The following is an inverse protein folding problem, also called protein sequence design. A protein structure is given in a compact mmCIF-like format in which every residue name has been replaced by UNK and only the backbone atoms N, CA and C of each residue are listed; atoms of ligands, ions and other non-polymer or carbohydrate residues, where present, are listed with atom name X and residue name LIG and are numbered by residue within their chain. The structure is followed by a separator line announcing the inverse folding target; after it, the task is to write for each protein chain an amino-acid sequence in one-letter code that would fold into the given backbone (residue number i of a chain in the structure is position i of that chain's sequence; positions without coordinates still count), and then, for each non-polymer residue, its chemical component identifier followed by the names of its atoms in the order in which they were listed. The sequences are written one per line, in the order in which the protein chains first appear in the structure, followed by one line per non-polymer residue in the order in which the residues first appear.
data_IF_533220770901
#
_entry.id   IF_533220770901
#
_cell.length_a   1.000
_cell.length_b   1.000
_cell.length_c   1.000
_cell.angle_alpha   90.00
_cell.angle_beta   90.00
_cell.angle_gamma   90.00
#
_symmetry.space_group_name_H-M   'P 1'
#
loop_
_entity.id
_entity.type
_entity.pdbx_description
1 polymer ?
#
# COMPACT_ATOMS: atom_id res chain seq x y z
N UNK A 1 -5.33 -5.75 15.27
CA UNK A 1 -5.75 -6.06 14.14
C UNK A 1 -5.89 -4.60 13.47
N UNK A 2 -4.59 -4.98 12.09
CA UNK A 2 -3.95 -4.73 11.20
C UNK A 2 -5.09 -3.94 9.70
N UNK A 3 -5.10 -2.63 9.84
CA UNK A 3 -5.76 -2.80 7.84
C UNK A 3 -5.26 -1.02 8.04
N UNK A 4 -5.70 -0.83 6.56
CA UNK A 4 -5.30 0.10 5.71
C UNK A 4 -6.34 1.65 7.09
N UNK A 5 -6.66 1.69 8.06
CA UNK A 5 -7.36 2.22 8.97
C UNK A 5 -6.28 2.76 10.24
N UNK A 6 -5.62 1.64 10.53
CA UNK A 6 -5.27 1.86 11.49
C UNK A 6 -3.23 2.53 11.09
N UNK A 7 -2.85 1.85 9.73
CA UNK A 7 -1.78 2.53 8.90
C UNK A 7 -2.23 4.24 8.72
N UNK A 8 -3.03 4.69 8.06
CA UNK A 8 -3.57 6.08 8.23
C UNK A 8 -3.88 6.70 9.22
N UNK A 9 -4.13 6.04 10.11
CA UNK A 9 -4.21 6.86 12.27
C UNK A 9 -2.65 6.56 12.75
N UNK A 10 -1.57 5.81 12.25
CA UNK A 10 -0.61 6.27 12.41
C UNK A 10 0.39 7.27 11.65
N UNK A 11 -0.17 7.21 10.28
CA UNK A 11 0.67 8.71 9.91
C UNK A 11 0.37 9.56 10.02
N UNK A 12 -1.16 9.73 10.55
CA UNK A 12 -1.91 11.13 11.50
C UNK A 12 -0.90 11.39 12.65
N UNK A 13 -0.76 10.40 13.77
CA UNK A 13 -0.46 10.60 15.12
C UNK A 13 1.06 10.98 14.56
N UNK A 14 1.54 10.81 13.47
CA UNK A 14 3.03 10.69 12.65
C UNK A 14 3.36 11.76 11.98
N UNK A 15 2.12 12.78 12.01
CA UNK A 15 2.45 13.66 10.97
C UNK A 15 3.68 15.17 10.60
N UNK A 16 3.96 15.33 11.70
CA UNK A 16 5.04 16.21 11.95
C UNK A 16 6.45 15.47 11.85
N UNK A 17 6.62 14.31 11.82
CA UNK A 17 7.92 13.51 11.62
C UNK A 17 7.54 13.25 10.25
N UNK A 18 6.46 12.22 9.70
CA UNK A 18 6.17 12.34 8.06
C UNK A 18 6.51 13.35 7.24
N UNK A 19 6.10 15.11 7.70
CA UNK A 19 6.41 16.04 6.89
C UNK A 19 7.97 16.56 6.91
N UNK A 20 8.64 16.05 8.21
CA UNK A 20 10.12 16.01 7.73
C UNK A 20 10.74 15.16 7.12
N UNK A 21 10.24 14.07 6.40
CA UNK A 21 11.34 13.11 6.10
C UNK A 21 11.87 12.97 4.38
N UNK A 22 12.60 12.75 4.62
CA UNK A 22 13.61 13.62 2.72
C UNK A 22 12.72 12.78 1.62
N UNK A 23 12.64 11.75 1.68
CA UNK A 23 11.27 11.04 1.02
C UNK A 23 10.56 10.04 1.80
N UNK A 24 9.42 9.65 1.04
CA UNK A 24 8.24 8.22 2.40
C UNK A 24 8.71 7.38 2.45
N UNK A 25 9.46 6.76 1.51
CA UNK A 25 11.02 5.44 1.68
C UNK A 25 11.60 5.71 3.01
N UNK A 26 11.56 6.99 3.47
CA UNK A 26 12.88 6.90 4.38
C UNK A 26 11.51 7.13 5.86
N UNK A 27 10.79 7.67 5.99
CA UNK A 27 10.07 7.38 6.83
C UNK A 27 9.67 5.96 7.82
N UNK A 28 9.90 5.76 8.85
CA UNK A 28 9.99 4.97 10.38
C UNK A 28 8.66 4.27 10.34
N UNK A 29 7.59 3.53 9.68
CA UNK A 29 6.39 3.10 9.19
C UNK A 29 6.58 1.92 10.21
N UNK A 30 5.00 1.97 10.91
CA UNK A 30 5.39 0.70 12.00
C UNK A 30 5.51 -0.35 11.33
N UNK A 31 6.51 -0.75 11.53
CA UNK A 31 7.13 -2.48 11.70
C UNK A 31 6.25 -3.70 11.70
N UNK A 32 5.23 -3.72 12.97
CA UNK A 32 4.41 -4.18 13.89
C UNK A 32 3.23 -4.46 12.70
N UNK A 33 2.80 -3.62 12.21
CA UNK A 33 1.64 -3.55 11.68
C UNK A 33 1.44 -3.72 9.53
N UNK A 34 3.18 -3.93 9.09
CA UNK A 34 3.75 -4.22 7.98
C UNK A 34 4.04 -5.80 7.93
N UNK A 35 4.05 -6.64 6.86
CA UNK A 35 4.60 -7.55 6.21
C UNK A 35 5.25 -7.53 5.30
N UNK A 36 5.58 -6.59 4.70
CA UNK A 36 6.60 -6.14 3.51
C UNK A 36 6.86 -4.48 3.90
N UNK A 37 8.20 -4.19 3.80
CA UNK A 37 8.35 -2.81 3.24
C UNK A 37 9.99 -3.23 1.89
N UNK A 38 9.39 -2.52 1.44
CA UNK A 38 9.95 -2.54 0.40
C UNK A 38 11.06 -1.50 -0.49
N UNK A 39 12.01 -0.87 -1.01
CA UNK A 39 12.28 0.25 -2.33
C UNK A 39 12.05 -0.54 -3.69
N UNK A 40 11.85 0.04 -4.33
CA UNK A 40 11.71 0.04 -6.18
C UNK A 40 11.18 -1.02 -6.11
N UNK A 41 10.00 -0.81 -6.05
CA UNK A 41 9.19 -2.26 -6.52
C UNK A 41 7.76 -2.65 -6.20
N UNK A 42 6.90 -2.54 -6.66
CA UNK A 42 5.75 -2.54 -6.40
C UNK A 42 5.35 -3.98 -5.49
N UNK A 43 4.65 -4.26 -4.68
CA UNK A 43 4.10 -2.84 -3.86
C UNK A 43 5.65 -2.26 -2.53
N UNK A 44 5.62 -0.93 -2.40
CA UNK A 44 6.98 -0.56 -1.05
C UNK A 44 6.67 -0.76 -0.05
N UNK A 45 4.85 -1.33 0.09
CA UNK A 45 4.78 -1.58 1.77
C UNK A 45 3.49 -2.55 1.38
N UNK A 46 3.64 -3.60 2.16
CA UNK A 46 2.16 -4.31 2.73
C UNK A 46 2.13 -4.31 4.15
N UNK A 47 0.66 -4.59 4.46
CA UNK A 47 -0.35 -4.53 5.63
C UNK A 47 -0.42 -5.98 5.75
N UNK A 48 0.39 -6.66 7.20
CA UNK A 48 -0.33 -7.88 7.50
C UNK A 48 -1.52 -8.41 7.70
N UNK A 49 -2.03 -9.67 6.98
CA UNK A 49 -3.18 -10.08 6.72
C UNK A 49 -3.39 -10.75 8.57
N UNK A 50 -4.51 -10.16 8.77
CA UNK A 50 -5.00 -10.96 10.13
C UNK A 50 -5.47 -12.03 9.95
N UNK A 51 -5.01 -13.20 10.43
CA UNK A 51 -5.35 -14.70 10.24
C UNK A 51 -6.18 -15.15 11.92
N UNK A 52 -6.33 -14.48 12.54
CA UNK A 52 -6.83 -14.94 14.39
C UNK A 52 -8.62 -13.96 14.06
N UNK A 53 -9.19 -13.76 13.16
CA UNK A 53 -10.13 -13.21 13.53
C UNK A 53 -11.13 -14.61 13.35
N UNK A 54 -12.89 -13.69 13.56
CA UNK A 54 -13.84 -15.28 13.21
C UNK A 54 -13.48 -15.74 12.25
N UNK A 55 -13.73 -17.46 11.95
CA UNK A 55 -13.31 -18.22 10.80
C UNK A 55 -14.21 -18.05 9.59
N UNK A 56 -13.22 -17.35 8.58
CA UNK A 56 -14.04 -16.98 6.92
C UNK A 56 -13.04 -15.72 6.26
N UNK A 57 -12.94 -14.61 6.95
CA UNK A 57 -12.87 -13.54 6.74
C UNK A 57 -11.31 -12.82 6.82
N UNK A 58 -10.03 -13.57 6.67
CA UNK A 58 -8.95 -12.37 6.27
C UNK A 58 -8.99 -10.82 6.21
N UNK A 59 -9.03 -10.34 7.08
CA UNK A 59 -8.71 -8.59 6.99
C UNK A 59 -6.83 -8.40 7.01
N UNK A 60 -7.48 -7.08 6.45
CA UNK A 60 -5.80 -6.25 6.21
C UNK A 60 -5.20 -7.01 5.12
N UNK A 61 -3.82 -6.95 4.96
CA UNK A 61 -3.00 -7.31 3.67
C UNK A 61 -2.90 -6.67 2.51
N UNK A 62 -3.80 -5.07 2.64
CA UNK A 62 -3.94 -3.89 1.76
C UNK A 62 -1.96 -3.37 1.36
N UNK A 63 -2.17 -3.00 -0.10
CA UNK A 63 -1.07 -2.99 -0.41
C UNK A 63 -0.94 -1.10 -0.72
N UNK A 64 0.60 -1.02 -0.22
CA UNK A 64 0.68 0.78 -0.77
C UNK A 64 1.88 1.17 -1.19
N UNK A 65 1.49 1.46 -2.33
CA UNK A 65 2.55 2.15 -3.11
C UNK A 65 2.89 3.90 -2.56
N UNK A 66 4.39 4.54 -2.53
CA UNK A 66 4.79 5.70 -2.13
C UNK A 66 4.77 6.57 -2.83
N UNK A 67 4.68 7.74 -3.13
CA UNK A 67 4.77 8.62 -4.14
C UNK A 67 5.00 9.50 -3.53
N UNK A 68 6.27 10.44 -3.99
CA UNK A 68 6.90 11.91 -3.42
C UNK A 68 6.28 12.44 -5.47
N UNK A 69 6.24 13.89 -4.76
CA UNK A 69 5.90 14.98 -5.81
C UNK A 69 6.56 16.07 -5.71
N UNK A 70 7.49 16.80 -6.70
CA UNK A 70 8.36 18.09 -6.42
C UNK A 70 6.90 19.25 -6.85
N UNK A 71 5.46 19.27 -6.98
CA UNK A 71 4.13 19.54 -7.17
C UNK A 71 3.30 19.03 -6.34
N UNK A 72 1.87 19.24 -6.50
CA UNK A 72 0.94 18.81 -5.83
C UNK A 72 0.24 17.71 -7.37
N UNK A 73 0.72 18.03 -8.26
CA UNK A 73 0.24 17.01 -9.53
C UNK A 73 1.23 15.76 -9.19
N UNK A 74 0.56 14.46 -9.58
CA UNK A 74 1.02 13.18 -9.86
C UNK A 74 0.44 12.81 -11.58
N UNK A 75 1.49 13.40 -12.39
CA UNK A 75 1.16 12.91 -13.80
C UNK A 75 1.61 11.60 -14.33
N UNK A 76 1.87 10.94 -13.57
CA UNK A 76 2.23 9.80 -14.04
C UNK A 76 2.31 7.98 -13.27
N UNK A 77 1.82 7.13 -13.25
CA UNK A 77 1.78 5.90 -12.54
C UNK A 77 2.86 5.68 -13.60
N UNK A 78 4.22 6.16 -13.53
CA UNK A 78 4.82 4.95 -14.91
C UNK A 78 5.30 3.77 -14.59
N UNK A 79 4.79 2.78 -13.75
CA UNK A 79 5.43 1.72 -14.10
C UNK A 79 4.13 0.81 -13.26
N UNK A 80 2.91 1.13 -12.91
CA UNK A 80 1.85 0.33 -12.95
C UNK A 80 0.41 1.04 -13.29
N UNK A 81 -0.20 0.41 -14.21
CA UNK A 81 -1.76 1.22 -14.24
C UNK A 81 -2.46 1.55 -12.85
N UNK A 82 -3.08 2.33 -12.56
CA UNK A 82 -3.61 2.47 -11.07
C UNK A 82 -4.83 1.27 -11.02
N UNK A 83 -4.38 0.91 -10.29
CA UNK A 83 -5.90 -0.52 -9.98
C UNK A 83 -6.11 -0.75 -8.35
N UNK A 84 -7.18 -0.60 -8.14
CA UNK A 84 -8.20 -0.40 -6.60
C UNK A 84 -7.56 -1.81 -5.78
N UNK A 85 -7.41 -2.94 -6.68
CA UNK A 85 -7.41 -4.09 -6.10
C UNK A 85 -5.92 -4.73 -7.17
N UNK A 86 -5.31 -6.20 -6.54
CA UNK A 86 -4.52 -6.98 -7.33
C UNK A 86 -4.05 -8.14 -6.87
N UNK A 87 -3.80 -9.38 -7.81
CA UNK A 87 -4.06 -10.73 -7.42
C UNK A 87 -2.36 -10.84 -6.87
N UNK A 88 -2.53 -11.41 -5.37
CA UNK A 88 -0.87 -11.53 -4.65
C UNK A 88 -0.37 -12.29 -5.22
N UNK A 89 -0.97 -13.33 -6.49
CA UNK A 89 -0.20 -13.83 -7.59
C UNK A 89 0.24 -13.45 -8.21
N UNK A 90 0.29 -12.17 -8.76
CA UNK A 90 0.98 -11.41 -9.76
C UNK A 90 2.07 -10.83 -9.05
N UNK A 91 2.26 -10.28 -8.04
CA UNK A 91 2.88 -9.42 -7.49
C UNK A 91 3.82 -10.88 -6.78
N UNK A 92 4.01 -12.00 -6.38
CA UNK A 92 4.27 -12.92 -5.22
C UNK A 92 5.08 -14.12 -6.22
N UNK A 93 4.94 -13.96 -7.76
CA UNK A 93 5.04 -15.38 -8.36
C UNK A 93 6.67 -15.13 -8.63
N UNK A 94 6.70 -15.94 -9.60
CA UNK A 94 8.48 -16.39 -9.44
C UNK A 94 8.80 -17.87 -8.67
N UNK A 95 9.86 -18.02 -8.89
CA UNK A 95 10.74 -18.97 -8.74
C UNK A 95 11.83 -18.19 -7.39
N UNK A 96 12.05 -16.90 -7.53
CA UNK A 96 13.07 -15.89 -6.52
C UNK A 96 11.86 -14.81 -6.60
N UNK A 97 11.35 -13.77 -5.47
CA UNK A 97 10.72 -12.53 -4.82
C UNK A 97 10.76 -12.21 -4.19
N UNK A 98 11.79 -11.15 -3.63
CA UNK A 98 11.64 -9.93 -2.61
C UNK A 98 10.75 -10.20 -1.87
N UNK A 99 9.42 -9.58 -2.72
CA UNK A 99 8.29 -9.50 -1.84
C UNK A 99 7.33 -10.51 -1.04
N UNK A 100 7.37 -11.65 -1.81
CA UNK A 100 7.48 -13.10 -1.07
C UNK A 100 7.61 -13.09 0.06
N UNK A 101 9.46 -13.37 -0.21
CA UNK A 101 10.14 -13.62 1.02
C UNK A 101 10.20 -12.56 1.80
N UNK A 102 9.92 -11.09 1.81
CA UNK A 102 9.93 -10.15 2.69
C UNK A 102 8.81 -10.84 3.63
N UNK A 103 7.81 -11.26 2.94
CA UNK A 103 6.00 -11.12 3.81
C UNK A 103 6.40 -12.56 4.89
N UNK A 104 7.21 -13.39 4.38
CA UNK A 104 6.73 -15.05 4.60
C UNK A 104 8.10 -14.61 5.94
N UNK A 105 9.18 -14.02 5.58
CA UNK A 105 9.93 -13.85 6.53
C UNK A 105 9.54 -13.24 8.24
N UNK A 106 7.93 -12.07 7.75
CA UNK A 106 7.44 -11.94 8.78
C UNK A 106 6.39 -12.64 9.60
N UNK A 107 5.68 -13.74 8.60
CA UNK A 107 4.95 -14.79 9.13
C UNK A 107 3.74 -14.14 8.29
N UNK A 108 3.54 -13.92 7.70
CA UNK A 108 2.10 -13.55 7.03
C UNK A 108 2.01 -14.63 6.14
N UNK A 109 0.53 -15.16 5.65
CA UNK A 109 -0.01 -15.78 5.51
C UNK A 109 -0.70 -15.09 4.33
N UNK A 110 0.44 -15.58 2.78
CA UNK A 110 0.09 -14.18 1.86
C UNK A 110 -0.99 -14.96 1.34
N UNK A 111 -1.30 -16.20 1.44
CA UNK A 111 -2.76 -16.62 0.22
C UNK A 111 -3.78 -16.69 1.09
N UNK A 112 -4.02 -16.60 2.29
CA UNK A 112 -5.35 -16.05 2.96
C UNK A 112 -5.85 -15.21 1.84
N UNK A 113 -5.26 -14.47 1.44
CA UNK A 113 -6.27 -13.36 0.91
C UNK A 113 -5.43 -12.88 -0.33
N UNK A 114 -6.33 -13.56 -1.69
CA UNK A 114 -5.41 -13.72 -2.82
C UNK A 114 -5.56 -12.61 -3.30
N UNK A 115 -6.57 -11.70 -3.38
CA UNK A 115 -6.95 -10.47 -3.92
C UNK A 115 -6.78 -9.22 -2.88
N UNK A 116 -6.28 -8.15 -3.22
CA UNK A 116 -5.86 -7.46 -2.30
C UNK A 116 -6.01 -5.91 -2.96
N UNK A 117 -6.59 -5.24 -1.81
CA UNK A 117 -6.77 -3.82 -2.36
C UNK A 117 -5.42 -3.16 -2.65
N UNK A 118 -5.18 -2.17 -3.52
CA UNK A 118 -4.01 -1.38 -3.81
C UNK A 118 -4.27 0.38 -3.22
N UNK A 119 -3.39 0.81 -2.09
CA UNK A 119 -3.36 2.54 -1.83
C UNK A 119 -2.37 3.00 -2.50
N UNK A 120 -2.41 4.53 -2.47
CA UNK A 120 -1.32 5.28 -2.96
C UNK A 120 -1.61 6.20 -2.18
N UNK A 121 -0.09 6.50 -0.95
CA UNK A 121 0.09 7.30 -0.77
C UNK A 121 1.29 8.00 -0.94
N UNK A 122 0.35 9.40 -1.37
CA UNK A 122 0.86 10.78 -2.05
C UNK A 122 1.35 12.09 -1.12
N UNK A 123 2.35 12.29 -1.24
CA UNK A 123 2.90 13.67 -0.67
C UNK A 123 3.67 14.56 -1.69
N UNK A 124 2.61 16.01 -1.72
CA UNK A 124 2.93 16.66 -2.57
C UNK A 124 3.60 18.19 -2.36
N UNK A 125 4.46 18.59 -2.41
CA UNK A 125 5.35 19.59 -2.34
C UNK A 125 4.90 20.59 -2.95
N UNK A 126 4.45 21.98 -2.87
CA UNK A 126 4.55 23.53 -3.09
C UNK A 126 5.28 24.68 -2.69
N UNK A 127 6.54 24.83 -2.48
CA UNK A 127 7.17 25.47 -1.25
C UNK A 127 7.15 24.96 -0.04
N UNK A 128 7.09 25.71 0.84
CA UNK A 128 6.62 24.84 2.38
C UNK A 128 5.51 24.08 2.81
N UNK A 129 5.07 24.29 1.94
CA UNK A 129 3.72 23.48 1.87
C UNK A 129 3.62 21.90 1.24
N UNK A 130 3.30 21.34 2.39
CA UNK A 130 2.81 19.90 2.19
C UNK A 130 1.98 19.61 1.81
N UNK A 131 1.14 18.78 0.96
CA UNK A 131 -0.09 17.81 0.94
C UNK A 131 0.28 16.49 0.99
N UNK A 132 -0.44 15.58 1.86
CA UNK A 132 -0.08 14.46 2.07
C UNK A 132 -1.73 13.78 1.87
N UNK A 133 -2.06 12.95 1.01
CA UNK A 133 -2.94 12.00 0.72
C UNK A 133 -2.94 10.54 0.74
N UNK A 134 -4.10 10.20 0.83
CA UNK A 134 -3.87 8.33 1.26
C UNK A 134 -5.25 8.31 0.08
N UNK A 135 -4.88 7.49 -0.96
CA UNK A 135 -6.52 7.04 -2.21
C UNK A 135 -6.22 5.89 -2.72
N UNK A 136 -6.99 5.20 -3.21
CA UNK A 136 -7.40 3.96 -4.18
C UNK A 136 -7.97 4.21 -5.58
N UNK A 137 -7.41 3.87 -6.79
CA UNK A 137 -7.63 3.36 -7.90
C UNK A 137 -9.26 3.42 -7.82
N UNK A 138 -10.26 3.95 -8.02
CA UNK A 138 -11.75 3.47 -8.78
C UNK A 138 -11.98 2.74 -10.00
N UNK A 139 -11.82 1.54 -10.26
CA UNK A 139 -12.34 0.76 -11.27
C UNK A 139 -13.38 1.27 -11.71
N UNK A 140 -13.75 1.99 -13.01
CA UNK A 140 -15.60 2.53 -13.96
C UNK A 140 -15.77 0.86 -14.48
N UNK A 141 -16.23 0.47 -13.80
CA UNK A 141 -17.09 -0.35 -14.08
C UNK A 141 -18.30 0.27 -14.89
N UNK A 142 -18.68 0.96 -16.30
CA UNK A 142 -19.60 0.87 -16.78
C UNK A 142 -20.33 -0.44 -17.05
N UNK A 143 -21.39 -0.47 -16.31
CA UNK A 143 -22.25 -1.60 -16.82
C UNK A 143 -22.70 -1.36 -18.00
N UNK A 144 -22.32 -2.37 -18.87
CA UNK A 144 -23.30 -2.13 -20.38
C UNK A 144 -24.42 -2.65 -20.03
N UNK A 145 -25.28 -1.84 -18.91
CA UNK A 145 -26.84 -2.16 -19.09
C UNK A 145 -26.93 -2.06 -21.25
N UNK A 146 -26.67 -3.79 -21.24
CA UNK A 146 -27.48 -3.98 -22.78
C UNK A 146 -28.81 -4.34 -22.59
N UNK A 147 -29.70 -3.35 -22.80
CA UNK A 147 -30.85 -3.37 -22.98
C UNK A 147 -31.26 -4.52 -24.40
#
# INVERSE_FOLDING_TARGET
MYSIYHFFAYLYRNRRWLAGAKKLSDFAFDEELLSYKGAGRFPDLAIRVNSGGAPGDPTGGELVELKDSRSYTVSSFNSTIPSGEKAIGDITGGRSNVVREGMLARGDDIHALPLRDVYYLVRGHKGDNIKICLGTAVSSRRSRLTS
#
